data_IF_985312387304
#
_entry.id   IF_985312387304
#
_cell.length_a   1.000
_cell.length_b   1.000
_cell.length_c   1.000
_cell.angle_alpha   90.00
_cell.angle_beta   90.00
_cell.angle_gamma   90.00
#
_symmetry.space_group_name_H-M   'P 1'
#
loop_
_entity.id
_entity.type
_entity.pdbx_description
1 polymer ?
#
# COMPACT_ATOMS: atom_id res chain seq x y z
N UNK A 1 9.59 -0.95 8.54
CA UNK A 1 8.35 -2.32 8.87
C UNK A 1 8.64 -3.07 10.76
N UNK A 2 9.97 -3.19 11.09
CA UNK A 2 10.01 -4.38 12.05
C UNK A 2 10.17 -3.22 13.33
N UNK A 3 10.26 -1.93 13.37
CA UNK A 3 10.13 -1.10 14.55
C UNK A 3 8.90 -0.87 14.68
N UNK A 4 7.13 -0.52 14.10
CA UNK A 4 6.11 -0.46 14.44
C UNK A 4 5.68 -1.98 14.86
N UNK A 5 6.17 -3.17 14.17
CA UNK A 5 6.32 -4.40 14.85
C UNK A 5 6.22 -4.63 16.48
N UNK A 6 7.33 -4.04 16.60
CA UNK A 6 8.09 -4.26 17.72
C UNK A 6 7.75 -3.34 18.91
N UNK A 7 7.11 -1.83 18.63
CA UNK A 7 6.71 -1.13 19.79
C UNK A 7 5.32 -1.16 19.92
N UNK A 8 4.57 -2.04 18.84
CA UNK A 8 3.56 -2.44 18.60
C UNK A 8 3.06 -3.99 19.93
N UNK A 9 3.98 -4.96 19.79
CA UNK A 9 4.12 -5.78 20.60
C UNK A 9 4.45 -5.55 22.24
N UNK A 10 5.24 -4.77 22.59
CA UNK A 10 5.68 -3.69 23.67
C UNK A 10 4.24 -2.84 24.05
N UNK A 11 3.47 -2.37 23.58
CA UNK A 11 2.50 -1.54 23.31
C UNK A 11 0.98 -2.73 24.43
N UNK A 12 0.79 -3.66 23.13
CA UNK A 12 -0.05 -5.13 23.37
C UNK A 12 -0.11 -5.27 24.93
N UNK A 13 1.34 -5.52 24.92
CA UNK A 13 1.78 -6.37 26.22
C UNK A 13 1.64 -5.46 27.58
N UNK A 14 2.03 -4.31 27.29
CA UNK A 14 1.07 -3.19 28.27
C UNK A 14 0.26 -3.16 28.70
N UNK A 15 -1.16 -3.07 27.55
CA UNK A 15 -2.38 -3.04 27.86
C UNK A 15 -3.15 -4.20 27.46
N UNK A 16 -2.81 -5.03 28.25
CA UNK A 16 -3.60 -6.57 28.87
C UNK A 16 -4.98 -6.42 29.27
N UNK A 17 -5.74 -5.25 29.13
CA UNK A 17 -7.09 -4.56 29.55
C UNK A 17 -7.64 -3.92 28.13
N UNK A 18 -7.93 -4.71 27.52
CA UNK A 18 -8.77 -4.59 25.88
C UNK A 18 -8.66 -3.52 24.74
N UNK A 19 -7.55 -3.42 24.51
CA UNK A 19 -6.86 -2.77 23.17
C UNK A 19 -7.72 -3.16 22.15
N UNK A 20 -8.17 -2.72 21.38
CA UNK A 20 -8.74 -3.18 20.35
C UNK A 20 -8.27 -3.19 18.87
N UNK A 21 -7.52 -4.38 18.58
CA UNK A 21 -6.65 -4.73 17.58
C UNK A 21 -7.24 -4.07 15.95
N UNK A 22 -8.29 -3.62 16.07
CA UNK A 22 -9.23 -2.82 14.82
C UNK A 22 -8.47 -1.77 14.36
N UNK A 23 -8.01 -0.92 15.60
CA UNK A 23 -7.75 0.31 15.50
C UNK A 23 -6.37 0.36 14.77
N UNK A 24 -5.43 -0.42 15.41
CA UNK A 24 -3.97 -0.87 14.70
C UNK A 24 -4.12 -0.81 13.31
N UNK A 25 -5.11 -1.79 12.95
CA UNK A 25 -5.27 -2.75 11.61
C UNK A 25 -5.29 -1.41 10.49
N UNK A 26 -6.63 -0.35 10.82
CA UNK A 26 -6.88 0.75 10.09
C UNK A 26 -5.61 1.41 10.04
N UNK A 27 -4.91 1.67 10.91
CA UNK A 27 -3.71 2.26 11.05
C UNK A 27 -2.39 1.88 10.14
N UNK A 28 -2.49 0.68 9.91
CA UNK A 28 -1.20 -0.16 9.43
C UNK A 28 -1.91 0.00 7.62
N UNK A 29 -3.07 0.08 7.48
CA UNK A 29 -3.36 -0.19 5.91
C UNK A 29 -4.00 1.72 5.65
N UNK A 30 -3.87 2.41 6.41
CA UNK A 30 -4.17 3.77 6.07
C UNK A 30 -2.46 4.34 5.56
N UNK A 31 -1.28 3.78 6.66
CA UNK A 31 0.16 4.21 6.31
C UNK A 31 0.44 3.59 4.57
N UNK A 32 -0.23 2.15 4.43
CA UNK A 32 0.26 1.69 3.31
C UNK A 32 -0.54 2.32 1.83
N UNK A 33 -1.59 2.95 2.41
CA UNK A 33 -2.34 3.51 1.12
C UNK A 33 -1.95 4.81 0.96
N UNK A 34 -1.15 5.54 1.78
CA UNK A 34 -0.37 6.78 1.54
C UNK A 34 0.86 6.42 1.18
N UNK A 35 1.26 5.31 1.04
CA UNK A 35 3.12 4.78 0.66
C UNK A 35 2.37 4.70 -0.63
N UNK A 36 1.89 3.99 -1.01
CA UNK A 36 1.00 3.71 -2.72
C UNK A 36 0.55 4.93 -3.47
N UNK A 37 -0.32 6.19 -2.90
CA UNK A 37 -0.25 6.85 -3.30
C UNK A 37 0.57 8.02 -3.60
N UNK A 38 1.43 8.06 -2.44
CA UNK A 38 2.87 8.73 -2.98
C UNK A 38 3.73 8.35 -4.09
N UNK A 39 4.07 6.77 -4.13
CA UNK A 39 4.75 6.33 -5.48
C UNK A 39 4.06 6.69 -6.68
N UNK A 40 2.93 6.24 -6.59
CA UNK A 40 2.10 6.74 -8.16
C UNK A 40 2.18 7.69 -8.40
N UNK A 41 1.82 8.62 -7.23
CA UNK A 41 2.36 10.13 -7.97
C UNK A 41 3.75 10.70 -7.74
N UNK A 42 4.86 10.30 -7.83
CA UNK A 42 5.89 10.34 -8.03
C UNK A 42 6.69 9.62 -9.54
N UNK A 43 6.10 8.31 -10.16
CA UNK A 43 6.05 7.58 -10.60
C UNK A 43 5.57 7.78 -12.01
N UNK A 44 4.46 9.05 -12.33
CA UNK A 44 3.14 9.70 -12.69
C UNK A 44 4.24 11.11 -13.03
N UNK A 45 4.73 11.80 -12.32
CA UNK A 45 5.59 13.42 -12.10
C UNK A 45 6.60 12.40 -12.70
N UNK A 46 7.20 11.47 -12.44
CA UNK A 46 9.07 11.29 -13.31
C UNK A 46 8.57 10.79 -14.53
N UNK A 47 7.51 9.95 -14.95
CA UNK A 47 7.04 10.03 -16.53
C UNK A 47 6.18 10.90 -17.44
N UNK A 48 6.32 12.07 -16.60
CA UNK A 48 5.29 13.18 -17.29
C UNK A 48 6.11 13.90 -17.98
N UNK A 49 7.70 14.22 -17.83
CA UNK A 49 8.63 14.53 -18.47
C UNK A 49 8.93 13.89 -19.61
N UNK A 50 9.02 12.70 -19.54
CA UNK A 50 9.87 11.70 -20.39
C UNK A 50 8.36 11.64 -21.28
N UNK A 51 7.09 11.70 -21.34
CA UNK A 51 5.98 11.48 -22.21
C UNK A 51 5.59 12.63 -22.86
N UNK A 52 6.29 14.23 -22.51
CA UNK A 52 5.85 15.37 -22.95
C UNK A 52 7.81 15.70 -23.84
N UNK A 53 8.58 14.70 -23.97
CA UNK A 53 9.47 14.81 -24.54
C UNK A 53 10.62 16.14 -24.04
N UNK A 54 10.55 16.23 -22.83
CA UNK A 54 11.29 17.51 -22.22
C UNK A 54 12.93 17.09 -22.78
N UNK A 55 13.54 17.24 -23.69
CA UNK A 55 14.93 16.79 -24.02
C UNK A 55 14.80 15.99 -24.90
N UNK A 56 14.19 15.40 -25.87
CA UNK A 56 14.36 14.64 -27.04
C UNK A 56 13.26 13.08 -26.77
N UNK A 57 11.58 13.35 -28.16
CA UNK A 57 11.13 12.26 -28.02
C UNK A 57 11.78 10.98 -28.63
N UNK A 58 12.61 10.21 -27.87
CA UNK A 58 12.86 8.39 -28.54
C UNK A 58 11.57 7.87 -28.80
N UNK A 59 11.37 7.65 -30.34
CA UNK A 59 10.06 6.90 -30.40
C UNK A 59 9.86 5.59 -29.91
N UNK A 60 10.87 5.09 -29.46
CA UNK A 60 10.83 3.72 -28.78
C UNK A 60 10.48 4.43 -26.98
N UNK A 61 10.89 5.42 -26.27
CA UNK A 61 10.59 5.93 -25.10
C UNK A 61 9.25 5.91 -24.79
N UNK A 62 8.90 7.00 -25.58
CA UNK A 62 7.49 7.13 -25.53
C UNK A 62 6.52 6.50 -25.55
N UNK A 63 6.33 5.41 -26.07
CA UNK A 63 5.08 4.45 -26.11
C UNK A 63 5.42 3.49 -24.87
N UNK A 64 6.97 3.14 -24.77
CA UNK A 64 7.44 2.30 -23.07
C UNK A 64 5.95 3.36 -22.01
N UNK A 65 6.64 4.44 -21.99
CA UNK A 65 5.93 5.62 -20.56
C UNK A 65 4.55 5.71 -20.78
N UNK A 66 4.00 5.64 -21.73
CA UNK A 66 2.81 5.99 -21.96
C UNK A 66 2.39 4.31 -21.49
N UNK A 67 2.80 3.42 -21.75
CA UNK A 67 2.03 1.78 -21.28
C UNK A 67 2.06 1.79 -19.87
N UNK A 68 3.55 2.23 -19.58
CA UNK A 68 3.41 2.06 -17.92
C UNK A 68 2.93 2.55 -17.26
N UNK A 69 2.54 4.35 -17.86
CA UNK A 69 1.50 5.05 -17.42
C UNK A 69 0.07 5.01 -16.85
N UNK A 70 -0.64 4.27 -17.82
CA UNK A 70 -1.72 3.75 -18.24
C UNK A 70 -2.08 2.56 -17.15
N UNK A 71 -0.72 1.65 -17.28
CA UNK A 71 -0.88 0.57 -16.13
C UNK A 71 -0.71 0.69 -14.91
N UNK A 72 0.23 1.75 -14.50
CA UNK A 72 0.05 2.27 -13.32
C UNK A 72 -1.26 2.77 -12.87
N UNK A 73 -1.84 3.89 -13.54
CA UNK A 73 -3.12 4.40 -13.02
C UNK A 73 -3.92 3.39 -13.16
N UNK A 74 -4.30 2.46 -13.66
CA UNK A 74 -5.12 1.19 -13.44
C UNK A 74 -5.12 0.50 -12.22
N UNK A 75 -3.89 0.11 -11.85
CA UNK A 75 -3.47 -0.82 -11.01
C UNK A 75 -3.45 -0.31 -9.46
N UNK A 76 -3.33 0.96 -9.48
CA UNK A 76 -3.42 1.92 -8.88
C UNK A 76 -5.06 1.77 -8.00
N UNK A 77 -6.10 2.32 -8.63
CA UNK A 77 -7.66 2.17 -7.84
C UNK A 77 -7.28 0.22 -7.46
N UNK A 78 -7.00 -0.24 -8.25
CA UNK A 78 -7.27 -2.13 -8.36
C UNK A 78 -6.77 -2.38 -6.83
N UNK A 79 -5.53 -2.20 -6.30
CA UNK A 79 -4.96 -2.14 -5.34
C UNK A 79 -5.77 -1.76 -3.86
N UNK A 80 -5.53 -0.59 -4.37
CA UNK A 80 -6.79 0.52 -2.84
C UNK A 80 -7.90 -0.72 -2.40
N UNK A 81 -8.31 -1.41 -3.62
CA UNK A 81 -9.59 -2.29 -3.52
C UNK A 81 -8.73 -3.23 -2.58
N UNK A 82 -7.53 -4.02 -3.20
CA UNK A 82 -7.27 -5.33 -3.37
C UNK A 82 -6.25 -5.10 -1.60
N UNK A 83 -6.12 -4.17 -1.11
CA UNK A 83 -5.54 -4.25 0.18
C UNK A 83 -6.27 -4.82 0.95
N UNK A 84 -7.58 -4.19 1.73
CA UNK A 84 -8.28 -3.97 2.56
C UNK A 84 -9.04 -5.48 2.37
N UNK A 85 -9.62 -5.96 1.32
CA UNK A 85 -9.90 -7.41 0.75
C UNK A 85 -8.73 -8.07 1.62
N UNK A 86 -7.61 -8.03 1.00
CA UNK A 86 -6.83 -8.57 1.51
C UNK A 86 -5.98 -8.74 2.81
N UNK A 87 -6.44 -8.03 3.31
CA UNK A 87 -6.57 -7.58 5.37
C UNK A 87 -7.90 -8.10 5.64
N UNK A 88 -8.49 -8.20 5.22
CA UNK A 88 -10.13 -8.70 5.90
C UNK A 88 -9.64 -10.39 6.31
N UNK A 89 -9.57 -10.76 4.99
CA UNK A 89 -9.21 -12.00 4.71
C UNK A 89 -7.84 -12.40 5.86
N UNK A 90 -7.02 -11.59 6.31
CA UNK A 90 -5.70 -12.34 7.22
C UNK A 90 -6.31 -11.63 8.59
N UNK A 91 -6.94 -11.06 8.58
CA UNK A 91 -7.85 -10.90 9.91
C UNK A 91 -8.54 -11.91 10.27
N UNK A 92 -9.40 -12.55 9.36
CA UNK A 92 -10.59 -13.67 9.38
C UNK A 92 -9.76 -14.81 9.92
N UNK A 93 -8.66 -14.95 9.09
CA UNK A 93 -7.67 -16.08 9.19
C UNK A 93 -7.37 -16.39 10.41
N UNK A 94 -6.67 -14.99 11.59
CA UNK A 94 -6.17 -15.11 12.42
C UNK A 94 -6.97 -15.35 13.63
N UNK A 95 -8.44 -14.55 13.69
CA UNK A 95 -9.42 -14.92 14.39
C UNK A 95 -9.67 -16.12 14.66
N UNK A 96 -9.64 -16.81 13.76
CA UNK A 96 -10.14 -18.49 13.80
C UNK A 96 -8.91 -19.42 14.25
N UNK A 97 -7.57 -18.73 14.29
CA UNK A 97 -6.52 -19.42 14.51
C UNK A 97 -6.39 -19.67 15.79
N UNK A 98 -6.74 -18.11 16.39
CA UNK A 98 -6.65 -17.74 18.05
C UNK A 98 -7.57 -18.52 18.55
N UNK A 99 -8.44 -18.86 17.92
CA UNK A 99 -9.92 -19.43 18.69
C UNK A 99 -9.92 -21.24 19.14
N UNK A 100 -8.43 -21.85 18.31
CA UNK A 100 -8.38 -23.54 18.46
C UNK A 100 -7.06 -23.50 19.37
N UNK A 101 -6.40 -22.63 19.89
CA UNK A 101 -5.29 -22.70 21.20
C UNK A 101 -5.85 -21.87 22.18
#
# INVERSE_FOLDING_TARGET
DSLVLVNHVNAVKRNAAGGNGHALIAQATTDRLRAIVMTTVTTVAGLLPLAYGWGGADPFIAPMAMSLGYGVFLATPLTLILIPCLYAIGEDIRTRFQQRT
#
